data_IF_458641811962
#
_entry.id   IF_458641811962
#
_cell.length_a   1.000
_cell.length_b   1.000
_cell.length_c   1.000
_cell.angle_alpha   90.00
_cell.angle_beta   90.00
_cell.angle_gamma   90.00
#
_symmetry.space_group_name_H-M   'P 1'
#
loop_
_entity.id
_entity.type
_entity.pdbx_description
1 polymer ?
#
# COMPACT_ATOMS: atom_id res chain seq x y z
N UNK A 1 49.48 21.18 -61.63
CA UNK A 1 49.73 21.07 -60.29
C UNK A 1 48.65 21.29 -59.17
N UNK A 2 48.65 23.01 -59.31
CA UNK A 2 47.92 23.85 -58.62
C UNK A 2 46.61 23.66 -58.45
N UNK A 3 45.72 23.31 -59.44
CA UNK A 3 44.82 22.86 -59.88
C UNK A 3 43.73 21.59 -59.04
N UNK A 4 44.36 20.67 -58.97
CA UNK A 4 44.19 19.85 -58.32
C UNK A 4 44.44 19.62 -56.54
N UNK A 5 44.30 20.39 -55.82
CA UNK A 5 44.87 20.45 -54.62
C UNK A 5 43.55 21.82 -54.29
N UNK A 6 43.18 22.59 -55.00
CA UNK A 6 41.65 23.57 -54.87
C UNK A 6 40.43 22.69 -55.44
N UNK A 7 40.54 21.67 -55.81
CA UNK A 7 39.23 20.73 -55.99
C UNK A 7 39.06 19.70 -54.56
N UNK A 8 40.20 19.35 -54.54
CA UNK A 8 40.35 18.55 -52.79
C UNK A 8 39.74 18.61 -52.16
N UNK A 9 40.05 20.25 -51.91
CA UNK A 9 39.83 21.22 -50.51
C UNK A 9 38.57 21.72 -50.57
N UNK A 10 37.54 21.90 -51.81
CA UNK A 10 36.35 21.86 -51.58
C UNK A 10 35.84 20.69 -51.34
N UNK A 11 36.17 19.70 -51.65
CA UNK A 11 35.37 18.30 -51.63
C UNK A 11 35.12 18.01 -49.91
N UNK A 12 36.48 18.53 -49.09
CA UNK A 12 36.66 18.11 -47.96
C UNK A 12 35.54 19.28 -46.88
N UNK A 13 35.47 20.46 -47.81
CA UNK A 13 34.77 21.20 -47.15
C UNK A 13 33.42 20.70 -46.94
N UNK A 14 32.66 20.08 -48.23
CA UNK A 14 31.18 19.75 -48.52
C UNK A 14 31.20 18.54 -47.19
N UNK A 15 31.70 17.84 -46.48
CA UNK A 15 31.47 16.70 -46.08
C UNK A 15 31.60 16.87 -44.77
N UNK A 16 31.11 18.14 -44.11
CA UNK A 16 30.82 18.87 -42.64
C UNK A 16 29.06 19.50 -42.51
N UNK A 17 28.89 19.31 -43.77
CA UNK A 17 26.96 19.82 -43.11
C UNK A 17 26.49 18.17 -42.51
N UNK A 18 26.76 18.09 -41.52
CA UNK A 18 25.84 17.09 -41.01
C UNK A 18 24.59 17.61 -40.88
N UNK A 19 23.48 17.09 -41.44
CA UNK A 19 22.38 17.18 -41.44
C UNK A 19 21.96 16.98 -39.77
N UNK A 20 22.18 18.37 -38.52
CA UNK A 20 21.20 17.85 -37.50
C UNK A 20 20.48 17.54 -37.82
N UNK A 21 19.68 15.89 -37.99
CA UNK A 21 17.97 15.98 -37.76
C UNK A 21 17.58 16.11 -36.55
N UNK A 22 16.70 16.97 -36.53
CA UNK A 22 15.71 17.74 -35.57
C UNK A 22 15.93 17.13 -34.65
N UNK A 23 16.55 16.61 -33.36
CA UNK A 23 16.36 15.51 -32.42
C UNK A 23 14.44 15.59 -32.30
N UNK A 24 14.09 14.62 -32.68
CA UNK A 24 12.40 14.46 -32.17
C UNK A 24 12.31 15.13 -30.83
N UNK A 25 11.65 15.78 -30.70
CA UNK A 25 11.28 16.66 -29.19
C UNK A 25 10.56 15.51 -28.62
N UNK A 26 11.77 15.05 -27.50
CA UNK A 26 10.77 13.86 -26.47
C UNK A 26 10.02 14.54 -26.26
N UNK A 27 8.39 13.79 -25.68
CA UNK A 27 7.13 14.71 -25.57
C UNK A 27 7.28 13.97 -24.03
N UNK A 28 8.28 14.80 -23.15
CA UNK A 28 8.42 14.74 -21.89
C UNK A 28 7.38 15.36 -21.57
N UNK A 29 6.38 14.88 -20.44
CA UNK A 29 5.90 15.71 -19.51
C UNK A 29 6.80 16.28 -18.91
N UNK A 30 6.14 17.54 -18.14
CA UNK A 30 6.51 18.33 -17.39
C UNK A 30 6.07 17.98 -15.71
N UNK A 31 7.43 18.29 -14.77
CA UNK A 31 7.71 17.30 -13.74
C UNK A 31 6.32 17.53 -12.89
N UNK A 32 5.45 18.31 -13.06
CA UNK A 32 4.11 18.41 -12.61
C UNK A 32 3.17 17.18 -12.91
N UNK A 33 3.39 17.28 -14.10
CA UNK A 33 1.61 16.20 -14.99
C UNK A 33 2.70 15.06 -14.88
N UNK A 34 4.39 14.72 -14.95
CA UNK A 34 4.42 13.73 -14.77
C UNK A 34 3.89 13.18 -13.26
N UNK A 35 4.38 14.09 -11.78
CA UNK A 35 3.83 13.73 -10.80
C UNK A 35 2.30 13.51 -10.81
N UNK A 36 1.73 13.85 -10.71
CA UNK A 36 0.25 13.95 -11.13
C UNK A 36 -0.03 12.41 -12.04
N UNK A 37 0.47 11.91 -12.61
CA UNK A 37 0.47 10.77 -13.85
C UNK A 37 0.53 9.35 -12.29
N UNK A 38 2.25 9.63 -11.84
CA UNK A 38 2.42 8.77 -10.89
C UNK A 38 1.36 8.66 -10.02
N UNK A 39 1.01 9.58 -8.68
CA UNK A 39 -0.13 9.70 -8.17
C UNK A 39 -1.14 9.04 -8.32
N UNK A 40 -1.78 9.50 -9.63
CA UNK A 40 -3.20 8.73 -9.95
C UNK A 40 -2.88 6.99 -10.53
N UNK A 41 -1.94 6.52 -10.94
CA UNK A 41 -1.94 5.12 -11.43
C UNK A 41 -1.43 4.22 -10.03
N UNK A 42 -0.73 4.85 -9.35
CA UNK A 42 -0.51 4.27 -7.66
C UNK A 42 -1.90 4.48 -6.74
N UNK A 43 -2.60 5.76 -6.88
CA UNK A 43 -3.87 5.54 -6.21
C UNK A 43 -5.06 4.39 -6.93
N UNK A 44 -4.82 4.22 -8.65
CA UNK A 44 -5.85 3.46 -9.51
C UNK A 44 -5.08 1.66 -8.55
N UNK A 45 -4.24 2.09 -8.27
CA UNK A 45 -3.38 0.24 -7.71
C UNK A 45 -4.42 -0.28 -6.67
N UNK A 46 -4.56 0.92 -5.39
CA UNK A 46 -5.46 0.54 -4.82
C UNK A 46 -6.96 1.19 -4.51
N UNK A 47 -7.42 1.71 -5.93
CA UNK A 47 -8.80 1.92 -5.86
C UNK A 47 -9.60 0.55 -6.14
N UNK A 48 -9.05 0.72 -7.78
CA UNK A 48 -9.63 -0.20 -9.41
C UNK A 48 -8.95 -1.66 -8.94
N UNK A 49 -7.69 -1.52 -8.35
CA UNK A 49 -6.59 -3.14 -8.06
C UNK A 49 -7.39 -3.68 -6.40
N UNK A 50 -8.07 -3.13 -5.85
CA UNK A 50 -8.40 -3.98 -4.70
C UNK A 50 -8.85 -4.71 -4.81
N UNK A 51 -8.74 -5.39 -3.78
CA UNK A 51 -9.83 -7.15 -3.59
C UNK A 51 -11.43 -6.43 -3.69
N UNK A 52 -12.10 -6.90 -4.30
CA UNK A 52 -13.29 -6.87 -4.63
C UNK A 52 -14.39 -6.67 -3.26
N UNK A 53 -14.05 -7.99 -2.77
CA UNK A 53 -15.00 -8.34 -1.26
C UNK A 53 -14.78 -7.66 -0.18
N UNK A 54 -13.29 -7.54 0.06
CA UNK A 54 -12.77 -6.86 1.25
C UNK A 54 -12.34 -4.85 0.65
N UNK A 55 -12.53 -4.50 -0.30
CA UNK A 55 -11.86 -3.60 -0.62
C UNK A 55 -10.32 -2.95 -0.16
N UNK A 56 -10.11 -3.90 0.55
CA UNK A 56 -8.31 -3.83 0.69
C UNK A 56 -7.13 -4.11 -0.55
N UNK A 57 -6.22 -3.88 -0.41
CA UNK A 57 -4.74 -4.01 -1.19
C UNK A 57 -4.34 -5.41 -1.36
N UNK A 58 -4.44 -5.80 -2.54
CA UNK A 58 -4.16 -7.50 -3.43
C UNK A 58 -2.79 -7.22 -2.69
N UNK A 59 -2.22 -8.59 -2.11
CA UNK A 59 -0.69 -8.44 -1.96
C UNK A 59 -0.01 -8.33 -3.72
N UNK A 60 -0.46 -8.77 -4.94
CA UNK A 60 0.28 -8.53 -6.12
C UNK A 60 -0.94 -8.61 -6.79
N UNK A 61 -0.65 -7.69 -8.30
CA UNK A 61 -1.53 -7.92 -9.22
C UNK A 61 -0.43 -8.65 -10.32
N UNK A 62 -0.94 -9.36 -10.79
CA UNK A 62 -0.42 -9.87 -11.81
C UNK A 62 -0.81 -9.06 -13.44
N UNK A 63 0.22 -8.47 -14.01
CA UNK A 63 -0.50 -8.00 -15.36
C UNK A 63 -0.95 -8.14 -16.60
N UNK A 64 -0.68 -9.60 -16.64
CA UNK A 64 -0.93 -11.11 -17.48
C UNK A 64 -1.86 -11.74 -16.98
N UNK A 65 -2.83 -11.09 -16.02
CA UNK A 65 -3.81 -11.95 -15.19
C UNK A 65 -3.76 -13.57 -14.94
N UNK A 66 -2.61 -14.01 -14.94
CA UNK A 66 -2.32 -15.56 -14.76
C UNK A 66 -2.07 -15.93 -13.13
N UNK A 67 -2.59 -16.11 -11.93
CA UNK A 67 -2.28 -16.60 -10.76
C UNK A 67 -1.68 -18.03 -10.79
N UNK A 68 -0.72 -18.07 -11.05
CA UNK A 68 -0.27 -19.74 -10.97
C UNK A 68 -0.75 -20.06 -9.47
N UNK A 69 -0.32 -19.69 -8.39
CA UNK A 69 -0.38 -19.72 -6.82
C UNK A 69 -1.79 -19.50 -6.27
N UNK A 70 -3.52 -19.60 -7.61
CA UNK A 70 -4.13 -19.13 -6.92
C UNK A 70 -4.55 -17.85 -5.79
N UNK A 71 -3.63 -17.20 -5.82
CA UNK A 71 -2.96 -15.84 -4.86
C UNK A 71 -3.73 -14.59 -5.63
N UNK A 72 -4.95 -14.37 -6.11
CA UNK A 72 -5.61 -13.41 -6.86
C UNK A 72 -6.33 -12.88 -5.68
N UNK A 73 -6.76 -13.27 -4.96
CA UNK A 73 -7.93 -13.18 -3.58
C UNK A 73 -6.90 -12.55 -2.30
N UNK A 74 -5.53 -12.79 -2.76
CA UNK A 74 -4.85 -12.46 -1.57
C UNK A 74 -4.31 -11.24 -1.22
N UNK A 75 -4.78 -10.45 -0.21
CA UNK A 75 -4.79 -9.20 0.76
C UNK A 75 -3.95 -9.26 1.61
N UNK A 76 -2.99 -8.14 1.58
CA UNK A 76 -2.05 -7.84 2.64
C UNK A 76 -2.18 -6.90 3.84
N UNK A 77 -2.14 -6.84 5.11
CA UNK A 77 -2.39 -5.98 6.03
C UNK A 77 -1.73 -4.73 6.06
N UNK A 78 -0.55 -4.82 6.60
CA UNK A 78 0.85 -3.30 5.96
C UNK A 78 0.20 -2.14 4.70
N UNK A 79 0.22 -3.39 3.69
CA UNK A 79 0.46 -2.77 2.40
C UNK A 79 -1.39 -2.35 2.25
N UNK A 80 -2.22 -2.46 2.83
CA UNK A 80 -3.76 -2.06 2.73
C UNK A 80 -3.72 -0.92 3.78
N UNK A 81 -2.89 -0.93 4.60
CA UNK A 81 -2.64 0.36 5.38
C UNK A 81 -2.09 1.80 4.50
N UNK A 82 -1.27 1.08 3.88
CA UNK A 82 -0.77 2.51 2.84
C UNK A 82 -1.73 2.70 1.45
N UNK A 83 -2.87 1.89 1.52
CA UNK A 83 -3.98 1.76 0.49
C UNK A 83 -4.97 2.77 1.33
N UNK A 84 -5.19 2.90 2.26
CA UNK A 84 -6.35 3.20 3.02
C UNK A 84 -5.86 4.87 3.04
N UNK A 85 -4.41 5.39 3.13
CA UNK A 85 -3.67 6.55 3.20
C UNK A 85 -4.10 7.17 1.95
N UNK A 86 -3.75 6.29 0.78
CA UNK A 86 -4.25 6.49 -0.55
C UNK A 86 -4.80 7.30 -1.27
N UNK A 87 -6.30 6.25 -0.45
CA UNK A 87 -7.87 6.56 -0.78
C UNK A 87 -7.78 7.87 -0.07
N UNK A 88 -7.82 8.17 1.01
CA UNK A 88 -7.73 9.56 1.85
C UNK A 88 -6.58 10.67 1.07
N UNK A 89 -5.91 10.26 0.43
CA UNK A 89 -5.17 11.28 -0.68
C UNK A 89 -6.20 11.50 -2.00
N UNK A 90 -6.41 10.64 -2.23
CA UNK A 90 -7.24 10.60 -3.48
C UNK A 90 -8.85 11.14 -3.55
N UNK A 91 -9.55 11.43 -2.27
CA UNK A 91 -10.26 12.50 -1.96
C UNK A 91 -10.14 14.01 -1.98
N UNK A 92 -8.76 14.13 -0.95
CA UNK A 92 -8.42 15.34 -1.09
C UNK A 92 -8.11 15.82 -2.90
N UNK A 93 -7.38 14.89 -3.77
CA UNK A 93 -7.38 15.31 -5.05
C UNK A 93 -8.51 15.39 -5.90
N UNK A 94 -9.50 15.08 -5.36
CA UNK A 94 -10.84 14.98 -6.27
C UNK A 94 -10.43 13.80 -7.53
N UNK A 95 -9.80 12.51 -6.87
CA UNK A 95 -9.64 11.25 -7.91
C UNK A 95 -11.03 10.05 -7.51
N UNK A 96 -11.59 10.83 -6.34
CA UNK A 96 -13.04 10.10 -6.13
C UNK A 96 -13.38 11.26 -5.07
N UNK A 97 -14.81 11.24 -5.12
CA UNK A 97 -15.54 11.91 -4.04
C UNK A 97 -15.36 11.56 -2.57
N UNK A 98 -15.61 12.31 -1.35
CA UNK A 98 -15.82 11.75 -0.22
C UNK A 98 -16.96 10.94 -0.03
N UNK A 99 -18.49 10.82 -0.56
CA UNK A 99 -18.90 9.99 -0.53
C UNK A 99 -18.23 8.02 -1.12
N UNK A 100 -17.86 8.52 -2.47
CA UNK A 100 -17.32 7.20 -2.51
C UNK A 100 -16.00 6.54 -1.65
N UNK A 101 -15.12 7.63 -1.27
CA UNK A 101 -14.43 7.19 -0.31
C UNK A 101 -14.47 6.59 0.93
N UNK A 102 -15.50 7.21 1.59
CA UNK A 102 -16.48 6.89 3.27
C UNK A 102 -17.43 5.50 2.43
N UNK A 103 -18.10 4.87 1.14
CA UNK A 103 -18.35 3.66 0.89
C UNK A 103 -17.21 2.50 0.91
N UNK A 104 -16.29 3.03 0.51
CA UNK A 104 -15.25 2.29 0.54
C UNK A 104 -14.58 1.98 1.67
N UNK A 105 -14.60 2.48 2.49
CA UNK A 105 -13.84 2.87 4.00
C UNK A 105 -14.87 1.96 4.72
N UNK A 106 -16.32 1.94 4.82
CA UNK A 106 -17.35 1.30 5.70
C UNK A 106 -17.03 -0.44 5.14
N UNK A 107 -16.48 -0.41 3.71
CA UNK A 107 -15.98 -1.83 2.95
C UNK A 107 -15.30 -2.42 3.80
N UNK A 108 -14.25 -2.09 3.80
CA UNK A 108 -12.97 -2.38 4.66
C UNK A 108 -13.64 -2.51 5.83
N UNK A 109 -13.52 -1.63 6.69
CA UNK A 109 -14.24 -1.82 8.20
C UNK A 109 -15.04 -3.01 8.59
N UNK A 110 -15.81 -3.00 7.82
CA UNK A 110 -16.67 -4.27 7.79
C UNK A 110 -16.08 -5.59 7.70
N UNK A 111 -15.08 -5.46 6.57
CA UNK A 111 -14.30 -6.36 6.43
C UNK A 111 -13.55 -7.00 7.72
N UNK A 112 -12.86 -6.05 8.21
CA UNK A 112 -11.84 -5.82 9.24
C UNK A 112 -12.20 -6.29 10.54
N UNK A 113 -13.93 -6.00 10.46
CA UNK A 113 -14.35 -6.72 11.90
C UNK A 113 -14.67 -8.34 12.12
N UNK A 114 -14.86 -8.95 10.77
CA UNK A 114 -14.93 -9.94 10.63
C UNK A 114 -13.64 -11.04 10.48
N UNK A 115 -12.53 -10.63 9.61
CA UNK A 115 -11.51 -11.50 9.29
C UNK A 115 -11.14 -11.77 10.72
N UNK A 116 -10.17 -12.81 9.85
CA UNK A 116 -9.03 -13.51 11.67
C UNK A 116 -8.41 -12.60 11.99
N UNK A 117 -8.59 -12.35 13.25
CA UNK A 117 -7.43 -11.88 14.15
C UNK A 117 -7.09 -13.00 15.19
N UNK A 118 -5.76 -12.43 15.51
CA UNK A 118 -4.88 -13.02 16.76
C UNK A 118 -4.81 -11.87 18.06
N UNK A 119 -5.64 -12.37 19.23
CA UNK A 119 -5.49 -11.51 20.20
C UNK A 119 -5.62 -9.72 19.49
N UNK A 120 -6.62 -9.11 18.96
CA UNK A 120 -6.67 -8.26 18.05
C UNK A 120 -6.03 -7.99 16.95
N UNK A 121 -4.92 -8.39 17.30
CA UNK A 121 -3.74 -7.56 15.85
C UNK A 121 -4.32 -8.80 14.81
N UNK A 122 -3.88 -8.04 13.53
CA UNK A 122 -4.32 -8.87 11.97
C UNK A 122 -2.94 -9.62 11.62
N UNK A 123 -3.10 -10.97 10.56
CA UNK A 123 -1.98 -11.52 10.68
C UNK A 123 -1.41 -10.79 9.18
N UNK A 124 -0.54 -11.21 8.78
CA UNK A 124 0.65 -10.18 7.37
C UNK A 124 -0.69 -10.57 6.07
N UNK A 125 -1.28 -11.62 5.90
CA UNK A 125 -1.88 -12.08 4.89
C UNK A 125 -3.59 -12.52 5.44
N UNK A 126 -4.63 -12.20 4.77
CA UNK A 126 -6.18 -12.82 4.06
C UNK A 126 -5.98 -13.36 2.64
N UNK A 127 -6.84 -14.34 3.03
CA UNK A 127 -7.94 -14.32 1.81
C UNK A 127 -9.11 -13.57 1.52
N UNK A 128 -9.16 -12.35 0.78
CA UNK A 128 -9.83 -11.24 0.87
C UNK A 128 -11.58 -11.88 0.81
N UNK A 129 -11.40 -13.06 0.08
CA UNK A 129 -12.94 -13.70 0.08
C UNK A 129 -13.41 -13.98 1.07
N UNK A 130 -12.63 -14.72 1.84
CA UNK A 130 -13.09 -15.29 3.19
C UNK A 130 -12.98 -15.02 4.35
N UNK A 131 -11.80 -13.67 4.62
CA UNK A 131 -11.57 -13.02 5.73
C UNK A 131 -10.88 -14.28 6.65
N UNK A 132 -10.10 -15.28 5.95
CA UNK A 132 -9.48 -16.25 6.63
C UNK A 132 -7.65 -16.00 6.89
N UNK A 133 -6.97 -16.22 7.80
CA UNK A 133 -5.64 -15.96 7.85
C UNK A 133 -4.75 -16.75 6.38
N UNK A 134 -4.19 -16.44 5.09
CA UNK A 134 -2.90 -16.95 4.84
C UNK A 134 -2.04 -16.75 4.96
N UNK A 135 -0.96 -18.35 5.75
CA UNK A 135 0.09 -17.90 6.53
C UNK A 135 1.52 -17.60 5.22
N UNK A 136 1.88 -16.65 5.95
CA UNK A 136 2.77 -15.98 4.82
C UNK A 136 4.10 -17.27 4.99
N UNK A 137 4.36 -17.36 5.92
CA UNK A 137 5.22 -19.05 5.90
C UNK A 137 4.59 -20.33 7.18
N UNK A 138 5.19 -21.37 7.91
CA UNK A 138 4.94 -22.21 8.24
C UNK A 138 4.98 -21.73 9.86
N UNK A 139 5.57 -20.69 9.87
CA UNK A 139 5.58 -20.19 11.30
C UNK A 139 4.58 -18.75 11.62
N UNK A 140 4.72 -18.45 10.95
CA UNK A 140 3.98 -16.45 10.18
C UNK A 140 2.34 -17.00 9.85
N UNK A 141 1.68 -17.47 10.86
CA UNK A 141 0.28 -18.01 10.06
C UNK A 141 -0.87 -17.60 11.14
N UNK A 142 -0.10 -16.14 12.17
CA UNK A 142 -1.14 -15.43 13.36
C UNK A 142 -1.03 -14.29 13.28
N UNK A 143 -0.75 -13.85 14.26
CA UNK A 143 -1.16 -12.16 14.49
C UNK A 143 0.13 -11.66 14.07
N UNK A 144 0.37 -10.58 13.02
CA UNK A 144 1.70 -9.83 12.74
C UNK A 144 1.58 -8.50 13.48
N UNK A 145 2.09 -7.91 14.68
CA UNK A 145 2.23 -6.53 15.24
C UNK A 145 2.71 -5.65 14.30
N UNK A 146 3.70 -6.04 13.12
CA UNK A 146 3.93 -5.22 12.48
C UNK A 146 2.97 -4.53 11.55
N UNK A 147 2.58 -5.39 10.92
CA UNK A 147 1.69 -5.33 9.89
C UNK A 147 -0.14 -4.63 10.58
N UNK A 148 0.14 -4.96 11.61
CA UNK A 148 -1.00 -4.40 12.26
C UNK A 148 -0.84 -2.74 12.73
N UNK A 149 0.22 -2.58 13.15
CA UNK A 149 0.40 -1.06 13.03
C UNK A 149 0.23 -0.61 12.21
N UNK A 150 1.22 -0.66 10.94
CA UNK A 150 0.61 0.07 9.27
C UNK A 150 -0.84 -0.18 9.64
N UNK A 151 -1.69 -0.70 9.46
CA UNK A 151 -3.36 -0.52 8.78
C UNK A 151 -4.02 0.17 10.01
N UNK A 152 -3.78 0.19 11.62
CA UNK A 152 -4.00 0.52 12.63
C UNK A 152 -3.78 2.22 12.38
N UNK A 153 -2.38 2.54 12.04
CA UNK A 153 -2.22 4.32 12.06
C UNK A 153 -2.78 4.46 10.98
N UNK A 154 -2.91 4.11 9.84
CA UNK A 154 -4.46 4.57 8.85
C UNK A 154 -5.53 4.68 8.81
N UNK A 155 -5.78 3.29 9.61
CA UNK A 155 -7.44 3.68 10.09
C UNK A 155 -7.33 4.58 11.51
N UNK A 156 -6.48 5.00 12.36
CA UNK A 156 -6.43 6.66 13.18
C UNK A 156 -6.43 7.68 12.14
N UNK A 157 -6.16 7.91 10.74
CA UNK A 157 -6.11 8.54 10.46
C UNK A 157 -7.61 8.65 9.58
N UNK A 158 -7.78 7.87 9.33
CA UNK A 158 -9.39 7.59 9.04
C UNK A 158 -10.27 8.14 10.04
N UNK A 159 -10.29 7.62 10.80
CA UNK A 159 -10.83 7.98 12.27
C UNK A 159 -10.69 9.64 12.08
N UNK A 160 -10.06 10.31 12.28
CA UNK A 160 -9.16 11.65 11.93
C UNK A 160 -10.21 12.37 11.56
N UNK A 161 -10.44 11.79 10.43
CA UNK A 161 -10.49 12.59 8.64
C UNK A 161 -11.90 12.65 8.96
N UNK A 162 -12.55 11.62 10.16
CA UNK A 162 -14.30 11.70 9.15
C UNK A 162 -14.82 11.97 10.83
N UNK A 163 -13.84 12.19 12.00
CA UNK A 163 -14.63 12.50 13.68
C UNK A 163 -15.66 13.07 13.75
N UNK A 164 -15.76 14.53 13.19
CA UNK A 164 -16.62 15.69 13.21
C UNK A 164 -17.45 15.74 11.44
N UNK A 165 -17.48 14.72 10.91
CA UNK A 165 -18.43 14.55 9.74
C UNK A 165 -19.79 14.61 9.82
N UNK A 166 -20.37 13.77 8.76
CA UNK A 166 -21.79 13.47 8.87
C UNK A 166 -22.01 12.20 9.85
N UNK A 167 -23.41 12.16 10.18
CA UNK A 167 -23.50 10.73 11.06
C UNK A 167 -23.43 9.77 11.00
N UNK A 168 -22.89 9.28 9.20
CA UNK A 168 -22.73 8.23 8.59
C UNK A 168 -20.95 8.13 9.37
N UNK A 169 -20.45 8.92 8.85
CA UNK A 169 -18.65 9.39 9.13
C UNK A 169 -18.36 9.09 10.44
N UNK A 170 -19.02 9.94 11.21
CA UNK A 170 -19.31 9.63 12.81
C UNK A 170 -18.91 8.17 13.10
N UNK A 171 -20.33 7.62 12.45
CA UNK A 171 -20.45 6.27 13.01
C UNK A 171 -19.07 5.09 12.53
N UNK A 172 -18.56 5.30 11.32
CA UNK A 172 -17.51 4.81 10.89
C UNK A 172 -16.15 4.89 11.81
N UNK A 173 -16.08 6.26 12.38
CA UNK A 173 -15.12 6.48 13.33
C UNK A 173 -14.98 5.59 14.16
N UNK A 174 -16.39 5.83 14.74
CA UNK A 174 -16.27 5.08 16.07
C UNK A 174 -16.13 3.55 16.39
N UNK A 175 -16.13 3.15 15.13
CA UNK A 175 -16.41 1.03 14.68
C UNK A 175 -14.72 1.70 14.22
N UNK A 176 -13.97 2.30 13.85
CA UNK A 176 -12.57 2.27 13.75
C UNK A 176 -11.65 2.70 15.06
N UNK A 177 -12.19 3.24 16.11
CA UNK A 177 -11.90 3.42 17.45
C UNK A 177 -11.96 1.96 18.14
N UNK A 178 -12.87 1.44 18.02
CA UNK A 178 -13.04 0.03 18.76
C UNK A 178 -11.86 -1.18 18.26
N UNK A 179 -11.98 -1.32 16.76
CA UNK A 179 -11.03 -2.09 16.09
C UNK A 179 -9.52 -1.92 17.03
N UNK A 180 -9.28 -0.19 16.96
CA UNK A 180 -8.33 -0.11 17.79
C UNK A 180 -7.77 -0.61 19.05
N UNK A 181 -9.08 -0.22 19.88
CA UNK A 181 -9.00 -0.52 21.30
C UNK A 181 -8.82 -1.89 21.99
N UNK A 182 -9.44 -2.82 20.86
CA UNK A 182 -9.36 -4.33 20.55
C UNK A 182 -8.24 -5.45 20.39
N UNK A 183 -6.95 -4.42 19.85
CA UNK A 183 -5.43 -4.71 19.97
C UNK A 183 -5.36 -4.92 21.47
N UNK A 184 -4.77 -6.43 21.66
CA UNK A 184 -4.08 -6.25 23.07
C UNK A 184 -2.92 -6.04 22.84
N UNK A 185 -2.55 -4.97 23.32
CA UNK A 185 -1.08 -4.63 23.03
C UNK A 185 0.18 -5.62 23.96
N UNK A 186 -0.58 -5.17 25.08
CA UNK A 186 0.14 -6.07 26.39
C UNK A 186 0.46 -7.52 26.10
N UNK A 187 -0.82 -7.93 25.47
CA UNK A 187 -0.49 -9.55 25.15
C UNK A 187 0.89 -9.88 24.42
N UNK A 188 1.41 -8.82 23.30
CA UNK A 188 1.85 -8.52 22.47
C UNK A 188 3.34 -8.72 23.20
N UNK A 189 3.79 -8.23 24.68
CA UNK A 189 4.94 -8.11 25.77
C UNK A 189 5.55 -9.24 26.06
N UNK A 190 5.31 -10.43 25.51
CA UNK A 190 5.11 -12.00 25.87
C UNK A 190 5.67 -12.08 27.57
N UNK A 191 4.27 -12.25 28.53
CA UNK A 191 4.45 -12.24 29.88
C UNK A 191 5.43 -10.96 30.51
N UNK A 192 4.99 -9.56 30.19
CA UNK A 192 5.26 -8.22 30.72
C UNK A 192 6.45 -7.83 30.29
N UNK A 193 7.19 -8.46 29.57
CA UNK A 193 8.18 -7.77 28.81
C UNK A 193 8.12 -6.54 28.42
N UNK A 194 9.45 -5.35 28.62
CA UNK A 194 9.38 -3.73 28.36
C UNK A 194 9.62 -4.05 26.97
N UNK A 195 9.00 -4.90 25.88
CA UNK A 195 9.23 -5.00 24.49
C UNK A 195 8.04 -5.86 23.98
N UNK A 196 7.51 -5.15 22.87
CA UNK A 196 6.53 -5.75 21.64
C UNK A 196 7.37 -6.75 21.02
N UNK A 197 6.86 -8.22 20.41
CA UNK A 197 6.90 -9.36 19.88
C UNK A 197 6.35 -8.66 18.63
N UNK A 198 7.15 -9.17 17.07
CA UNK A 198 6.53 -9.15 15.88
C UNK A 198 5.33 -9.95 15.85
N UNK A 199 5.64 -11.22 16.23
CA UNK A 199 4.37 -12.27 15.70
C UNK A 199 3.97 -13.33 17.14
N UNK A 200 2.30 -13.45 16.79
CA UNK A 200 2.39 -14.81 18.01
C UNK A 200 1.81 -15.80 16.77
N UNK A 201 1.75 -17.00 16.96
CA UNK A 201 1.04 -18.14 16.17
C UNK A 201 0.53 -19.43 16.95
N UNK A 202 -0.78 -19.32 17.11
CA UNK A 202 -1.77 -20.08 17.43
C UNK A 202 -1.11 -21.77 17.73
N UNK A 203 -0.54 -22.22 16.48
CA UNK A 203 -0.04 -23.64 16.26
C UNK A 203 1.17 -23.17 17.32
N UNK A 204 2.22 -22.09 17.35
CA UNK A 204 3.71 -22.50 17.38
C UNK A 204 3.63 -21.11 18.69
N UNK A 205 2.98 -20.75 19.17
CA UNK A 205 2.80 -19.67 19.82
C UNK A 205 3.92 -18.79 19.46
N UNK A 206 5.48 -17.78 20.68
CA UNK A 206 6.49 -17.07 20.39
C UNK A 206 7.38 -17.16 19.78
N UNK A 207 7.54 -18.88 18.89
CA UNK A 207 8.67 -19.34 18.27
C UNK A 207 9.08 -18.73 17.26
N UNK A 208 9.01 -17.62 17.04
CA UNK A 208 9.42 -16.73 15.87
C UNK A 208 10.60 -16.10 16.95
N UNK A 209 9.68 -15.68 18.06
CA UNK A 209 11.16 -14.80 19.24
C UNK A 209 11.43 -13.45 18.56
N UNK A 210 10.66 -12.68 17.68
CA UNK A 210 11.54 -11.30 16.75
C UNK A 210 10.97 -10.31 18.31
N UNK A 211 11.60 -9.45 19.60
CA UNK A 211 11.60 -8.38 19.38
C UNK A 211 10.80 -7.27 18.83
N UNK A 212 10.08 -6.15 18.44
CA UNK A 212 10.56 -5.06 18.00
C UNK A 212 11.02 -3.75 18.87
N UNK A 213 12.12 -3.73 18.46
CA UNK A 213 12.77 -2.49 19.67
C UNK A 213 13.60 -1.43 18.16
N UNK A 214 14.18 -0.53 19.28
CA UNK A 214 15.19 0.83 18.50
C UNK A 214 14.14 1.45 17.66
N UNK A 215 14.66 2.19 16.60
CA UNK A 215 13.93 3.43 15.95
C UNK A 215 13.46 2.37 14.72
N UNK A 216 11.93 2.66 14.30
CA UNK A 216 11.12 1.19 13.49
C UNK A 216 10.23 2.13 12.73
N UNK A 217 9.39 1.48 11.84
CA UNK A 217 8.28 2.13 11.30
C UNK A 217 7.26 1.59 12.26
N UNK A 218 7.27 0.77 12.99
CA UNK A 218 6.25 0.61 14.03
C UNK A 218 5.87 1.41 15.52
N UNK A 219 6.75 2.70 15.39
CA UNK A 219 6.48 3.60 16.36
C UNK A 219 5.32 3.89 16.51
N UNK A 220 3.55 3.88 15.96
CA UNK A 220 2.60 3.94 16.40
C UNK A 220 2.15 2.83 17.59
N UNK A 221 2.82 1.73 17.52
CA UNK A 221 2.51 0.85 18.87
C UNK A 221 2.89 1.20 20.32
N UNK A 222 3.91 2.36 20.43
CA UNK A 222 4.14 3.33 21.74
C UNK A 222 3.76 4.57 21.67
#
# INVERSE_FOLDING_TARGET
MKIQYSLLLFLLLLGFTQCKSPAAKEDRLSDDALMDTVQRRTFNYFWEGAEPNSGLARERIHIDGVYPENDQNVITSGGSGFGIMAILAGIDRGYVTRQEGLERMEKIVSFLETADRFHGAYPHWWYGDTGKVKPFGQKDNGGDLVETAFIMQALLSVHQYYIDGSPAEQALAARIDKLWREVDWNFYRQGDQNVLYWHWSPEYGWEMDFPVHGYNECLIMY
#
